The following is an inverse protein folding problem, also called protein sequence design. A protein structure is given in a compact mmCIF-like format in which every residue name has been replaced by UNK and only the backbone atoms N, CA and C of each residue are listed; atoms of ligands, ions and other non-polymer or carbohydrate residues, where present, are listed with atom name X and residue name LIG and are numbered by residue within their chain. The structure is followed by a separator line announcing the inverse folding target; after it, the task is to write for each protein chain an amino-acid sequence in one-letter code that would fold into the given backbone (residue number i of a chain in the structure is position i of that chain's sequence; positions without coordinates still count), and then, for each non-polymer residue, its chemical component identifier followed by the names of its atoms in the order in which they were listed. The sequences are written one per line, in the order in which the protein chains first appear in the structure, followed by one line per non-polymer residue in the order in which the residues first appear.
data_IF_916243516389
#
_entry.id   IF_916243516389
#
_cell.length_a   1.000
_cell.length_b   1.000
_cell.length_c   1.000
_cell.angle_alpha   90.00
_cell.angle_beta   90.00
_cell.angle_gamma   90.00
#
_symmetry.space_group_name_H-M   'P 1'
#
loop_
_entity.id
_entity.type
_entity.pdbx_description
1 polymer ?
#
# COMPACT_ATOMS: atom_id res chain seq x y z
N UNK A 1 10.74 -1.01 1.04
CA UNK A 1 10.76 -2.35 -0.32
C UNK A 1 10.40 -1.30 -1.68
N UNK A 2 10.61 -1.40 -2.56
CA UNK A 2 9.92 -0.99 -3.73
C UNK A 2 9.28 -1.94 -4.39
N UNK A 3 8.20 -1.74 -5.03
CA UNK A 3 7.65 -2.31 -5.92
C UNK A 3 6.37 -2.05 -6.92
N UNK A 4 6.39 -2.41 -8.03
CA UNK A 4 5.17 -1.71 -8.91
C UNK A 4 3.82 -2.19 -8.85
N UNK A 5 2.88 -1.04 -8.48
CA UNK A 5 1.66 -1.78 -9.07
C UNK A 5 0.90 -1.14 -9.95
N UNK A 6 0.13 -2.01 -10.28
CA UNK A 6 -0.72 -1.31 -11.82
C UNK A 6 -2.05 -0.88 -11.22
N UNK A 7 -2.31 0.50 -11.17
CA UNK A 7 -3.37 0.94 -11.03
C UNK A 7 -4.92 0.38 -11.47
N UNK A 8 -5.62 0.26 -10.85
CA UNK A 8 -6.85 -0.44 -11.32
C UNK A 8 -7.91 0.71 -11.99
N UNK A 9 -7.75 2.04 -11.54
CA UNK A 9 -8.63 2.82 -12.28
C UNK A 9 -8.14 3.33 -13.54
N UNK A 10 -6.49 3.86 -13.73
CA UNK A 10 -6.01 4.55 -14.91
C UNK A 10 -5.25 3.66 -15.29
N UNK A 11 -5.44 2.39 -14.93
CA UNK A 11 -4.26 1.18 -16.00
C UNK A 11 -2.83 1.71 -16.10
N UNK A 12 -2.33 2.41 -15.49
CA UNK A 12 -0.78 2.67 -15.27
C UNK A 12 0.25 1.97 -14.11
N UNK A 13 1.21 2.00 -14.73
CA UNK A 13 1.47 1.01 -13.72
C UNK A 13 2.71 2.31 -12.82
N UNK A 14 2.66 2.15 -11.56
CA UNK A 14 3.13 3.12 -10.26
C UNK A 14 4.20 2.67 -9.94
N UNK A 15 5.51 2.93 -9.90
CA UNK A 15 6.62 2.27 -8.54
C UNK A 15 6.41 3.04 -6.94
N UNK A 16 5.82 2.06 -6.23
CA UNK A 16 5.38 2.65 -4.66
C UNK A 16 6.84 2.00 -4.17
N UNK A 17 7.01 3.13 -2.95
CA UNK A 17 7.92 2.67 -1.64
C UNK A 17 7.03 2.22 -0.32
N UNK A 18 7.60 1.17 -0.32
CA UNK A 18 6.65 0.82 1.53
C UNK A 18 7.69 0.70 2.12
N UNK A 19 7.86 1.62 3.55
CA UNK A 19 8.35 1.03 4.76
C UNK A 19 7.43 0.68 5.23
N UNK A 20 8.42 -0.09 6.66
CA UNK A 20 7.94 -0.82 7.60
C UNK A 20 7.90 -0.12 8.62
N UNK A 21 6.51 0.57 8.98
CA UNK A 21 5.75 1.11 10.02
C UNK A 21 5.36 0.61 11.72
N UNK A 22 5.70 0.75 12.57
CA UNK A 22 4.53 0.90 13.93
C UNK A 22 4.10 2.05 13.93
N UNK A 23 2.54 1.25 13.77
CA UNK A 23 1.32 1.78 13.98
C UNK A 23 0.49 1.58 15.17
N UNK A 24 0.52 2.63 16.20
CA UNK A 24 -0.10 1.98 17.47
C UNK A 24 0.40 0.65 18.50
N UNK A 25 1.48 0.05 18.25
CA UNK A 25 2.12 -1.38 18.11
C UNK A 25 1.56 -2.56 17.18
N UNK A 26 1.03 -1.93 16.30
CA UNK A 26 0.71 -3.13 14.83
C UNK A 26 1.45 -2.20 13.87
N UNK A 27 2.29 -3.78 13.50
CA UNK A 27 3.35 -3.95 12.45
C UNK A 27 2.56 -3.34 10.90
N UNK A 28 2.80 -2.29 10.43
CA UNK A 28 2.36 -1.70 9.15
C UNK A 28 3.36 -1.42 8.35
N UNK A 29 2.89 -1.10 7.03
CA UNK A 29 4.09 0.07 6.00
C UNK A 29 2.97 1.01 5.65
N UNK A 30 3.80 2.40 5.63
CA UNK A 30 4.01 3.15 5.12
C UNK A 30 3.94 2.83 3.38
N UNK A 31 3.44 3.44 2.76
CA UNK A 31 3.00 3.34 1.37
C UNK A 31 3.38 4.70 0.81
N UNK A 32 4.23 5.24 -0.44
CA UNK A 32 4.42 6.18 -0.68
C UNK A 32 4.75 6.17 -2.25
N UNK A 33 3.50 7.37 -2.62
CA UNK A 33 3.88 7.63 -4.05
C UNK A 33 5.14 8.29 -4.69
N UNK A 34 5.04 8.36 -5.74
CA UNK A 34 6.01 9.03 -6.49
C UNK A 34 5.86 10.82 -6.29
N UNK A 35 4.52 10.96 -6.16
CA UNK A 35 4.12 12.34 -6.00
C UNK A 35 4.57 12.99 -4.24
N UNK A 36 5.14 11.86 -3.69
CA UNK A 36 4.57 12.18 -2.36
C UNK A 36 3.79 12.08 -1.28
N UNK A 37 2.38 12.00 -2.09
CA UNK A 37 1.50 11.28 -1.15
C UNK A 37 1.55 9.90 -0.30
N UNK A 38 1.12 9.81 0.93
CA UNK A 38 1.38 8.44 1.55
C UNK A 38 0.22 8.19 2.46
N UNK A 39 0.25 6.46 2.89
CA UNK A 39 -0.79 6.46 3.72
C UNK A 39 -0.03 5.40 4.07
N UNK A 40 -0.80 4.59 5.50
CA UNK A 40 0.20 3.41 6.17
C UNK A 40 -1.35 2.12 5.90
N UNK A 41 -0.84 1.32 5.80
CA UNK A 41 -1.70 0.03 5.64
C UNK A 41 -0.97 -0.84 6.87
N UNK A 42 -1.69 -1.51 7.55
CA UNK A 42 -1.91 -2.26 9.04
C UNK A 42 -2.75 -3.57 8.08
N UNK A 43 -2.04 -5.12 8.73
CA UNK A 43 -2.42 -6.23 8.13
C UNK A 43 -2.89 -6.64 9.40
N UNK A 44 -4.22 -6.76 9.13
CA UNK A 44 -5.33 -7.33 10.33
C UNK A 44 -5.82 -8.55 9.69
N UNK A 45 -6.15 -9.61 10.24
CA UNK A 45 -6.80 -11.02 10.21
C UNK A 45 -6.67 -11.41 8.47
N UNK A 46 -5.58 -10.92 7.90
CA UNK A 46 -5.10 -12.01 6.74
C UNK A 46 -5.52 -10.31 5.64
N UNK A 47 -6.46 -9.37 5.97
CA UNK A 47 -6.69 -7.89 5.09
C UNK A 47 -5.45 -6.82 5.19
N UNK A 48 -5.92 -6.39 4.51
CA UNK A 48 -4.63 -5.21 4.06
C UNK A 48 -6.04 -3.66 4.58
N UNK A 49 -5.24 -3.09 5.76
CA UNK A 49 -6.52 -2.10 5.96
C UNK A 49 -5.74 -0.66 5.99
N UNK A 50 -6.11 0.11 5.14
CA UNK A 50 -6.05 1.64 5.67
C UNK A 50 -6.04 2.44 6.86
N UNK A 51 -5.38 3.17 7.59
CA UNK A 51 -5.28 2.98 9.02
C UNK A 51 -5.60 5.07 9.33
N UNK A 52 -5.21 5.64 7.98
CA UNK A 52 -4.82 7.34 7.98
C UNK A 52 -5.37 7.89 7.33
N UNK A 53 -5.72 7.27 6.44
CA UNK A 53 -6.30 7.93 4.98
C UNK A 53 -7.71 6.79 4.73
N UNK A 54 -9.11 8.10 4.79
CA UNK A 54 -9.99 7.73 4.76
C UNK A 54 -10.82 7.43 3.24
N UNK A 55 -10.09 8.07 2.30
CA UNK A 55 -10.22 8.91 0.89
C UNK A 55 -10.01 7.75 -0.18
N UNK A 56 -9.12 7.05 0.25
CA UNK A 56 -8.68 6.15 -0.92
C UNK A 56 -9.48 5.27 -1.78
N UNK A 57 -9.34 4.45 -2.60
CA UNK A 57 -9.84 4.36 -3.46
C UNK A 57 -10.01 2.21 -3.05
N UNK A 58 -10.82 2.02 -2.59
CA UNK A 58 -10.53 0.71 -1.78
C UNK A 58 -10.12 -0.72 -3.04
N UNK A 59 -10.00 -0.70 -4.40
CA UNK A 59 -9.62 -1.19 -5.20
C UNK A 59 -8.06 -0.45 -5.59
N UNK A 60 -7.85 0.28 -5.28
CA UNK A 60 -6.16 0.63 -4.87
C UNK A 60 -5.59 -0.26 -3.81
N UNK A 61 -6.05 -0.04 -2.79
CA UNK A 61 -5.81 -0.79 -1.14
C UNK A 61 -5.52 -2.38 -2.26
N UNK A 62 -6.42 -2.79 -2.80
CA UNK A 62 -6.14 -4.86 -3.13
C UNK A 62 -5.12 -4.60 -4.13
N UNK A 63 -4.90 -3.88 -4.98
CA UNK A 63 -4.14 -4.04 -5.89
C UNK A 63 -2.52 -4.19 -5.37
N UNK A 64 -2.43 -2.87 -4.33
CA UNK A 64 -1.27 -2.69 -3.32
C UNK A 64 -1.08 -4.16 -2.69
N UNK A 65 -1.79 -4.18 -1.42
CA UNK A 65 -1.97 -5.39 -0.86
C UNK A 65 -1.63 -6.57 -2.00
N UNK A 66 -2.06 -6.78 -3.15
CA UNK A 66 -1.26 -8.01 -4.09
C UNK A 66 -0.08 -8.07 -4.51
N UNK A 67 0.40 -6.59 -4.32
CA UNK A 67 1.77 -6.22 -4.78
C UNK A 67 2.84 -6.36 -3.94
N UNK A 68 2.16 -5.77 -2.31
CA UNK A 68 2.67 -6.47 -1.21
C UNK A 68 3.01 -7.83 -0.94
N UNK A 69 2.32 -8.95 -1.55
CA UNK A 69 2.35 -10.21 -1.41
C UNK A 69 3.08 -10.91 -2.30
N UNK A 70 3.57 -10.64 -3.65
CA UNK A 70 4.53 -10.59 -4.87
C UNK A 70 5.61 -10.01 -4.26
N UNK A 71 6.46 -9.81 -3.83
CA UNK A 71 7.69 -8.59 -4.07
C UNK A 71 8.48 -9.73 -5.04
N UNK A 72 8.48 -8.69 -6.34
CA UNK A 72 9.54 -8.90 -7.48
C UNK A 72 10.88 -9.06 -6.67
N UNK A 73 10.99 -10.35 -7.41
CA UNK A 73 12.14 -11.26 -6.78
C UNK A 73 13.58 -11.03 -7.62
#
# INVERSE_FOLDING_TARGET
MRFTYKDPITENEIELTAEPEDYNGEQGFRIIFPEKDSFVMVQKDGSWEVVDDDDINPAIVEAIAAGLKSPTR
#
